data_IF_001877744314
#
_entry.id   IF_001877744314
#
_cell.length_a   1.000
_cell.length_b   1.000
_cell.length_c   1.000
_cell.angle_alpha   90.00
_cell.angle_beta   90.00
_cell.angle_gamma   90.00
#
_symmetry.space_group_name_H-M   'P 1'
#
loop_
_entity.id
_entity.type
_entity.pdbx_description
1 polymer ?
#
# COMPACT_ATOMS: atom_id res chain seq x y z
N UNK A 1 0.36 -19.89 20.64
CA UNK A 1 -1.00 -19.92 19.86
C UNK A 1 -0.86 -20.57 18.43
N UNK A 2 -0.70 -22.20 18.49
CA UNK A 2 -0.69 -22.41 17.00
C UNK A 2 -1.19 -21.09 15.94
N UNK A 3 -0.61 -21.28 15.23
CA UNK A 3 -1.11 -20.46 13.84
C UNK A 3 -1.33 -21.27 13.01
N UNK A 4 -3.18 -20.98 12.47
CA UNK A 4 -3.65 -21.63 11.64
C UNK A 4 -2.94 -21.47 10.10
N UNK A 5 -2.83 -22.75 9.54
CA UNK A 5 -2.25 -22.98 8.24
C UNK A 5 -3.19 -22.17 6.93
N UNK A 6 -2.04 -21.36 6.16
CA UNK A 6 -2.70 -20.66 5.08
C UNK A 6 -2.81 -21.23 3.74
N UNK A 7 -3.65 -21.14 2.60
CA UNK A 7 -3.50 -21.72 1.87
C UNK A 7 -2.70 -20.97 0.84
N UNK A 8 -1.98 -21.83 0.35
CA UNK A 8 -0.82 -21.61 -0.23
C UNK A 8 -0.73 -20.89 -1.97
N UNK A 9 -1.85 -21.09 -2.24
CA UNK A 9 -2.28 -19.99 -3.17
C UNK A 9 -2.00 -18.31 -2.91
N UNK A 10 -0.98 -17.69 -3.92
CA UNK A 10 -0.46 -16.32 -2.98
C UNK A 10 -1.64 -14.96 -2.83
N UNK A 11 -2.79 -15.48 -3.82
CA UNK A 11 -3.78 -14.38 -4.40
C UNK A 11 -4.71 -14.88 -2.86
N UNK A 12 -5.49 -15.92 -2.47
CA UNK A 12 -5.95 -16.32 -1.12
C UNK A 12 -5.67 -16.46 -0.18
N UNK A 13 -4.29 -17.19 0.28
CA UNK A 13 -4.15 -16.77 1.84
C UNK A 13 -5.10 -16.93 2.80
N UNK A 14 -6.12 -18.12 2.76
CA UNK A 14 -7.30 -18.31 3.50
C UNK A 14 -6.63 -19.44 4.67
N UNK A 15 -7.69 -18.75 5.84
CA UNK A 15 -7.01 -19.24 6.68
C UNK A 15 -7.73 -20.83 6.65
N UNK A 16 -6.97 -22.18 6.88
CA UNK A 16 -7.95 -23.81 7.23
C UNK A 16 -8.03 -24.12 8.42
N UNK A 17 -9.40 -24.36 7.95
CA UNK A 17 -10.06 -24.40 9.12
C UNK A 17 -10.32 -26.39 9.19
N UNK A 18 -11.32 -26.52 8.60
CA UNK A 18 -11.79 -27.92 8.43
C UNK A 18 -10.92 -29.05 7.97
N UNK A 19 -11.02 -28.60 6.17
CA UNK A 19 -11.03 -29.84 5.71
C UNK A 19 -9.53 -28.60 4.30
N UNK A 20 -8.24 -29.03 4.14
CA UNK A 20 -7.18 -29.01 2.78
C UNK A 20 -7.36 -29.76 2.44
N UNK A 21 -7.06 -29.53 0.83
CA UNK A 21 -6.11 -30.86 0.13
C UNK A 21 -4.22 -30.11 0.55
N UNK A 22 -3.21 -31.53 0.97
CA UNK A 22 -2.07 -31.43 1.12
C UNK A 22 -1.65 -32.05 -0.17
N UNK A 23 -0.51 -31.67 -0.57
CA UNK A 23 0.89 -32.73 -1.30
C UNK A 23 1.74 -32.89 -1.30
N UNK A 24 2.37 -33.84 -1.70
CA UNK A 24 3.85 -34.72 -1.21
C UNK A 24 4.67 -33.76 -1.25
N UNK A 25 4.68 -32.88 -2.40
CA UNK A 25 5.56 -31.57 -2.10
C UNK A 25 5.31 -30.67 -1.02
N UNK A 26 4.38 -31.10 0.36
CA UNK A 26 4.99 -29.94 1.15
C UNK A 26 4.28 -28.84 1.34
N UNK A 27 3.41 -28.71 0.14
CA UNK A 27 1.96 -27.51 0.48
C UNK A 27 0.60 -27.48 0.64
N UNK A 28 -0.13 -26.90 0.69
CA UNK A 28 -1.52 -27.28 1.11
C UNK A 28 -2.72 -26.01 1.11
N UNK A 29 -3.58 -26.41 0.30
CA UNK A 29 -4.31 -25.62 -0.24
C UNK A 29 -5.94 -25.55 0.17
N UNK A 30 -6.93 -24.18 -0.16
CA UNK A 30 -8.48 -24.03 0.41
C UNK A 30 -9.09 -25.84 -0.42
N UNK A 31 -10.16 -25.92 -0.24
CA UNK A 31 -11.28 -26.91 -1.57
C UNK A 31 -11.04 -26.10 -2.37
N UNK A 32 -11.85 -25.00 -2.32
CA UNK A 32 -11.86 -24.41 -3.74
C UNK A 32 -10.61 -23.78 -4.72
N UNK A 33 -9.63 -23.49 -4.15
CA UNK A 33 -8.42 -23.29 -5.37
C UNK A 33 -7.94 -24.87 -5.85
N UNK A 34 -7.80 -25.82 -4.77
CA UNK A 34 -7.43 -27.42 -5.29
C UNK A 34 -8.26 -27.43 -6.07
N UNK A 35 -9.60 -27.38 -6.42
CA UNK A 35 -10.77 -27.89 -7.40
C UNK A 35 -10.68 -26.69 -8.09
N UNK A 36 -9.64 -25.74 -8.57
CA UNK A 36 -9.88 -24.79 -9.70
C UNK A 36 -8.64 -25.42 -10.56
N UNK A 37 -7.45 -25.57 -9.56
CA UNK A 37 -6.11 -25.05 -9.82
C UNK A 37 -5.53 -26.79 -10.43
N UNK A 38 -6.01 -27.58 -9.57
CA UNK A 38 -5.49 -29.20 -9.82
C UNK A 38 -6.18 -29.64 -11.17
N UNK A 39 -5.73 -29.02 -12.60
CA UNK A 39 -5.95 -29.10 -13.41
C UNK A 39 -5.53 -31.23 -13.83
N UNK A 40 -6.05 -31.20 -15.19
CA UNK A 40 -5.18 -32.14 -15.91
C UNK A 40 -3.97 -32.87 -16.20
N UNK A 41 -2.92 -31.52 -16.19
CA UNK A 41 -1.58 -31.24 -15.71
C UNK A 41 -0.95 -32.09 -14.26
N UNK A 42 -1.42 -32.48 -13.85
CA UNK A 42 -1.19 -32.54 -12.14
C UNK A 42 -0.12 -32.49 -11.80
N UNK A 43 0.13 -30.45 -11.84
CA UNK A 43 1.18 -29.96 -11.54
C UNK A 43 0.53 -29.23 -10.13
N UNK A 44 1.74 -29.21 -9.09
CA UNK A 44 1.67 -28.26 -7.86
C UNK A 44 1.56 -26.92 -8.91
N UNK A 45 -0.14 -25.98 -7.83
CA UNK A 45 -0.04 -24.09 -8.15
C UNK A 45 1.22 -23.91 -7.56
N UNK A 46 1.94 -24.17 -6.29
CA UNK A 46 2.93 -23.10 -5.73
C UNK A 46 3.95 -23.72 -6.38
N UNK A 47 4.25 -24.65 -6.95
CA UNK A 47 5.68 -25.26 -6.84
C UNK A 47 6.30 -25.47 -8.19
N UNK A 48 4.78 -26.03 -8.89
CA UNK A 48 5.18 -26.67 -10.33
C UNK A 48 5.48 -28.19 -10.37
N UNK A 49 6.01 -28.93 -8.86
CA UNK A 49 6.13 -30.22 -8.89
C UNK A 49 5.08 -30.92 -9.62
N UNK A 50 5.67 -32.25 -10.72
CA UNK A 50 4.35 -32.96 -10.93
C UNK A 50 4.11 -34.09 -9.96
N UNK A 51 2.60 -33.82 -9.79
CA UNK A 51 1.89 -34.80 -8.22
C UNK A 51 1.37 -35.96 -9.30
N UNK A 52 1.98 -37.03 -10.24
CA UNK A 52 1.36 -38.10 -10.79
C UNK A 52 0.85 -38.90 -9.86
N UNK A 53 1.71 -39.81 -8.85
CA UNK A 53 0.91 -40.60 -7.71
C UNK A 53 -0.14 -40.67 -7.45
N UNK A 54 -1.51 -41.92 -6.88
CA UNK A 54 -2.43 -41.40 -6.18
C UNK A 54 -2.51 -40.85 -4.77
N UNK A 55 -1.19 -40.70 -4.47
CA UNK A 55 -1.50 -40.11 -2.76
C UNK A 55 -0.50 -38.61 -2.50
N UNK A 56 -0.27 -38.46 -4.07
CA UNK A 56 0.32 -36.79 -4.37
C UNK A 56 -0.25 -35.85 -3.82
N UNK A 57 -1.90 -35.83 -4.27
CA UNK A 57 -3.01 -34.95 -3.39
C UNK A 57 -3.56 -35.29 -2.73
N UNK A 58 -3.83 -35.65 -1.36
CA UNK A 58 -5.12 -35.76 -0.29
C UNK A 58 -5.91 -34.71 0.26
N UNK A 59 -7.34 -34.66 0.73
CA UNK A 59 -8.22 -34.41 0.86
C UNK A 59 -7.76 -34.69 2.26
N UNK A 60 -7.38 -33.65 2.70
CA UNK A 60 -6.71 -34.09 4.74
C UNK A 60 -7.79 -33.28 5.80
N UNK A 61 -8.11 -33.84 6.67
CA UNK A 61 -9.31 -33.07 7.95
C UNK A 61 -7.77 -32.72 8.56
N UNK A 62 -8.61 -31.34 8.98
CA UNK A 62 -7.19 -30.74 9.99
C UNK A 62 -7.55 -30.75 11.42
N UNK A 63 -9.21 -30.99 11.83
CA UNK A 63 -9.35 -31.42 13.09
C UNK A 63 -9.59 -32.55 13.49
N UNK A 64 -9.26 -33.86 13.24
CA UNK A 64 -9.57 -35.30 13.23
C UNK A 64 -10.35 -35.39 14.44
N UNK A 65 -11.42 -36.81 14.56
CA UNK A 65 -11.75 -37.06 15.95
C UNK A 65 -10.90 -37.77 16.71
N UNK A 66 -11.42 -38.24 17.88
CA UNK A 66 -10.22 -38.91 18.93
C UNK A 66 -9.76 -40.28 18.74
N UNK A 67 -11.18 -40.87 18.09
CA UNK A 67 -11.05 -42.23 17.53
C UNK A 67 -10.34 -42.56 16.51
N UNK A 68 -9.99 -41.31 15.17
CA UNK A 68 -9.20 -41.50 14.29
C UNK A 68 -7.89 -41.45 14.47
N UNK A 69 -7.53 -40.59 15.35
CA UNK A 69 -6.28 -40.18 16.34
C UNK A 69 -5.58 -41.26 16.79
N UNK A 70 -6.39 -42.44 17.32
CA UNK A 70 -5.77 -43.82 18.01
C UNK A 70 -6.18 -44.40 17.03
N UNK A 71 -6.71 -44.56 15.46
CA UNK A 71 -6.61 -45.98 14.81
C UNK A 71 -5.72 -45.12 13.21
N UNK A 72 -5.15 -44.12 13.31
CA UNK A 72 -4.55 -43.74 12.36
C UNK A 72 -3.50 -44.49 12.15
N UNK A 73 -2.61 -44.50 13.40
CA UNK A 73 -1.68 -45.19 13.17
C UNK A 73 -1.30 -46.73 13.85
N UNK A 74 -2.21 -47.39 14.49
CA UNK A 74 -2.32 -48.63 14.71
C UNK A 74 -1.88 -49.85 14.02
N UNK A 75 -1.05 -50.20 13.95
CA UNK A 75 -1.44 -51.82 13.16
C UNK A 75 0.03 -51.66 12.68
N UNK A 76 0.79 -50.22 12.24
CA UNK A 76 2.40 -50.18 11.89
C UNK A 76 3.37 -49.97 13.13
N UNK A 77 4.76 -50.76 12.46
CA UNK A 77 5.54 -50.70 12.77
C UNK A 77 6.14 -49.44 13.13
N UNK A 78 7.11 -49.27 14.72
CA UNK A 78 7.64 -48.18 15.38
C UNK A 78 8.59 -47.26 14.63
N UNK A 79 8.84 -47.96 13.59
CA UNK A 79 9.82 -47.38 12.24
C UNK A 79 9.20 -46.50 11.78
N UNK A 80 8.07 -46.89 10.89
CA UNK A 80 7.21 -46.18 10.16
C UNK A 80 6.44 -45.13 11.10
N UNK A 81 5.98 -45.21 12.16
CA UNK A 81 5.57 -44.42 12.70
C UNK A 81 6.04 -43.16 12.95
N UNK A 82 7.48 -43.33 13.39
CA UNK A 82 8.37 -42.43 13.66
C UNK A 82 8.98 -41.36 12.52
N UNK A 83 8.86 -42.55 11.09
CA UNK A 83 8.77 -41.53 9.92
C UNK A 83 7.93 -40.73 9.37
N UNK A 84 6.84 -41.21 9.92
CA UNK A 84 5.02 -40.47 9.78
C UNK A 84 5.44 -39.05 10.57
N UNK A 85 5.48 -39.30 11.53
CA UNK A 85 5.61 -38.04 12.89
C UNK A 85 6.82 -37.00 11.74
N UNK A 86 7.78 -37.53 11.61
CA UNK A 86 9.34 -36.82 11.52
C UNK A 86 8.63 -35.95 9.69
N UNK A 87 7.97 -36.71 9.30
CA UNK A 87 7.34 -36.16 7.70
C UNK A 87 6.16 -34.59 8.16
N UNK A 88 5.61 -35.45 8.99
CA UNK A 88 4.69 -34.67 9.19
C UNK A 88 4.99 -33.21 10.22
N UNK A 89 6.09 -33.41 10.78
CA UNK A 89 6.94 -32.05 11.99
C UNK A 89 7.06 -31.34 10.59
N UNK A 90 8.04 -31.81 9.68
CA UNK A 90 8.98 -31.01 8.84
C UNK A 90 7.63 -30.71 7.81
N UNK A 91 6.58 -30.80 7.22
CA UNK A 91 5.61 -30.70 6.46
C UNK A 91 5.18 -28.73 7.40
N UNK A 92 4.89 -29.33 8.78
CA UNK A 92 4.59 -27.96 9.44
C UNK A 92 5.73 -26.49 9.55
N UNK A 93 6.94 -27.10 9.38
CA UNK A 93 8.07 -26.57 10.10
C UNK A 93 8.24 -25.23 8.57
N UNK A 94 7.97 -26.35 7.48
CA UNK A 94 8.11 -25.88 6.09
C UNK A 94 7.22 -24.54 5.75
N UNK A 95 6.09 -25.15 6.30
CA UNK A 95 4.48 -23.92 6.32
C UNK A 95 4.77 -23.25 6.88
N UNK A 96 5.31 -22.76 8.78
CA UNK A 96 5.49 -21.79 9.20
C UNK A 96 6.46 -20.99 8.67
N UNK A 97 7.52 -21.73 7.84
CA UNK A 97 8.68 -21.19 7.10
C UNK A 97 8.10 -20.35 6.30
N UNK A 98 7.35 -20.98 5.46
CA UNK A 98 6.48 -19.73 3.92
C UNK A 98 5.00 -18.57 4.88
N UNK A 99 5.33 -19.07 5.72
CA UNK A 99 4.08 -18.46 6.30
C UNK A 99 4.93 -16.81 7.16
N UNK A 100 6.01 -17.13 7.18
CA UNK A 100 7.08 -16.03 7.51
C UNK A 100 7.55 -15.20 6.51
N UNK A 101 8.15 -15.91 5.53
CA UNK A 101 9.01 -15.35 4.42
C UNK A 101 7.91 -14.46 3.55
N UNK A 102 6.83 -15.05 3.73
CA UNK A 102 5.87 -14.71 2.84
C UNK A 102 4.95 -12.84 3.34
N UNK A 103 5.08 -13.00 5.46
CA UNK A 103 4.77 -11.47 6.36
C UNK A 103 5.88 -11.23 5.91
N UNK A 104 7.09 -11.49 5.50
CA UNK A 104 8.24 -10.80 5.62
C UNK A 104 8.34 -9.36 4.31
N UNK A 105 8.00 -10.40 3.59
CA UNK A 105 7.51 -9.58 2.02
C UNK A 105 6.64 -8.22 2.14
N UNK A 106 5.68 -8.94 2.61
CA UNK A 106 4.74 -8.17 2.65
C UNK A 106 4.68 -6.52 3.65
N UNK A 107 5.18 -6.98 4.35
CA UNK A 107 5.75 -6.02 5.72
C UNK A 107 6.71 -5.31 4.98
N UNK A 108 7.70 -5.61 4.13
CA UNK A 108 8.87 -4.96 3.44
C UNK A 108 7.96 -4.03 2.20
N UNK A 109 7.50 -4.56 1.47
CA UNK A 109 6.17 -3.97 0.75
C UNK A 109 5.14 -2.41 0.76
N UNK A 110 4.81 -3.00 2.07
CA UNK A 110 4.25 -2.15 2.47
C UNK A 110 5.34 -0.36 3.22
N UNK A 111 6.30 -1.36 3.92
CA UNK A 111 7.02 -0.04 3.98
C UNK A 111 8.02 0.86 3.10
N UNK A 112 8.46 0.03 2.06
CA UNK A 112 8.54 0.52 0.78
C UNK A 112 7.58 1.43 0.28
N UNK A 113 6.35 1.82 0.17
CA UNK A 113 5.09 1.74 -0.47
C UNK A 113 4.68 3.27 0.64
N UNK A 114 5.23 2.56 1.99
CA UNK A 114 4.93 4.09 3.05
C UNK A 114 5.86 4.94 2.61
N UNK A 115 7.24 4.85 2.85
CA UNK A 115 8.34 5.45 2.61
C UNK A 115 8.36 6.15 1.45
N UNK A 116 7.77 5.53 0.14
CA UNK A 116 7.42 6.68 -1.07
C UNK A 116 6.05 7.68 -1.05
N UNK A 117 5.19 7.38 -0.02
CA UNK A 117 4.28 7.94 -0.52
C UNK A 117 4.28 9.01 1.05
N UNK A 118 5.14 9.15 1.98
CA UNK A 118 5.71 10.10 2.86
C UNK A 118 6.64 11.06 2.27
N UNK A 119 7.40 10.79 0.67
CA UNK A 119 8.36 11.41 0.21
C UNK A 119 7.39 12.28 -0.60
N UNK A 120 6.54 11.73 -1.48
CA UNK A 120 5.58 12.54 -2.17
C UNK A 120 4.75 13.34 -1.50
N UNK A 121 4.17 13.74 -0.33
CA UNK A 121 3.82 14.29 0.56
C UNK A 121 4.75 15.43 1.12
N UNK A 122 6.21 14.99 1.42
CA UNK A 122 6.78 15.98 1.91
C UNK A 122 6.96 16.61 0.87
N UNK A 123 7.20 16.07 -0.54
CA UNK A 123 7.54 17.00 -1.80
C UNK A 123 6.39 18.16 -1.99
N UNK A 124 5.20 17.35 -2.12
CA UNK A 124 3.67 18.35 -2.29
C UNK A 124 3.93 19.56 -1.00
N UNK A 125 4.12 19.58 0.12
CA UNK A 125 4.40 20.22 1.29
C UNK A 125 5.27 21.27 1.03
N UNK A 126 6.49 21.17 0.27
CA UNK A 126 7.50 21.73 0.14
C UNK A 126 7.07 22.73 -1.22
N UNK A 127 6.60 22.57 -2.13
CA UNK A 127 5.83 22.80 -3.22
C UNK A 127 4.99 23.99 -3.05
N UNK A 128 3.73 23.68 -2.12
CA UNK A 128 2.73 24.85 -1.42
C UNK A 128 3.56 25.52 -0.82
N UNK A 129 4.47 25.40 -0.05
CA UNK A 129 5.20 26.59 0.78
C UNK A 129 6.43 27.51 -0.18
N UNK A 130 6.14 26.87 -1.17
CA UNK A 130 7.29 27.83 -2.11
C UNK A 130 6.10 28.55 -2.71
N UNK A 131 4.93 28.10 -3.26
CA UNK A 131 4.10 28.72 -3.84
C UNK A 131 3.47 30.02 -2.59
N UNK A 132 3.08 29.78 -0.98
CA UNK A 132 2.96 30.75 -0.53
C UNK A 132 3.89 31.80 -0.30
N UNK A 133 4.86 31.28 -0.51
CA UNK A 133 6.24 32.05 -0.28
C UNK A 133 6.16 33.21 -1.35
N UNK A 134 5.91 32.84 -2.92
CA UNK A 134 6.47 33.20 -3.92
C UNK A 134 4.71 34.66 -4.11
N UNK A 135 3.61 33.87 -3.89
CA UNK A 135 2.36 34.95 -3.63
C UNK A 135 2.38 35.79 -3.32
N UNK A 136 2.82 35.47 -1.48
CA UNK A 136 3.12 36.34 -0.80
C UNK A 136 4.44 37.58 -0.58
N UNK A 137 5.55 37.22 -1.64
CA UNK A 137 6.39 38.34 -2.07
C UNK A 137 5.52 39.17 -2.92
N UNK A 138 4.61 38.08 -4.13
CA UNK A 138 4.05 39.41 -5.05
C UNK A 138 3.39 40.61 -4.37
N UNK A 139 2.39 40.10 -3.15
CA UNK A 139 0.88 40.87 -2.94
C UNK A 139 2.17 41.78 -2.42
N UNK A 140 3.31 41.67 -1.15
CA UNK A 140 3.62 42.63 -0.89
C UNK A 140 4.34 43.91 -1.78
N UNK A 141 5.02 43.03 -2.87
CA UNK A 141 5.41 44.00 -4.00
C UNK A 141 4.64 44.83 -4.69
N UNK A 142 2.72 44.63 -4.77
CA UNK A 142 2.14 44.93 -5.21
C UNK A 142 0.96 45.78 -3.91
N UNK A 143 1.30 45.84 -3.27
CA UNK A 143 0.83 46.56 -2.16
C UNK A 143 1.56 47.89 -1.78
N UNK A 144 3.29 48.05 -2.30
CA UNK A 144 4.15 48.76 -2.49
C UNK A 144 3.69 49.62 -3.63
N UNK A 145 3.76 48.75 -5.13
CA UNK A 145 3.36 49.82 -6.38
C UNK A 145 2.29 50.57 -5.87
N UNK A 146 0.95 49.86 -5.26
CA UNK A 146 -0.22 50.74 -4.97
C UNK A 146 -0.20 51.87 -4.16
N UNK A 147 0.61 51.95 -3.00
CA UNK A 147 0.82 52.64 -2.34
C UNK A 147 1.80 54.07 -2.99
N UNK A 148 2.79 53.59 -4.06
CA UNK A 148 3.33 54.99 -4.79
C UNK A 148 2.32 55.24 -5.69
N UNK A 149 1.35 53.95 -6.36
CA UNK A 149 0.57 55.27 -7.20
C UNK A 149 -0.21 55.92 -6.66
N UNK A 150 -0.50 55.44 -5.28
CA UNK A 150 -1.88 56.63 -4.52
C UNK A 150 -1.07 57.75 -4.17
N UNK A 151 0.42 58.01 -3.57
CA UNK A 151 0.73 59.25 -3.75
C UNK A 151 0.75 59.82 -4.79
N UNK A 152 1.58 59.28 -5.99
CA UNK A 152 1.25 59.65 -7.44
C UNK A 152 -0.23 60.47 -8.31
N UNK A 153 -1.30 60.07 -7.44
CA UNK A 153 -2.41 60.49 -7.78
C UNK A 153 -2.68 61.73 -7.12
N UNK A 154 -2.50 61.47 -5.73
CA UNK A 154 -2.15 63.13 -4.64
C UNK A 154 -1.50 63.83 -5.04
N UNK A 155 -0.10 63.82 -5.50
CA UNK A 155 0.27 64.73 -6.70
C UNK A 155 0.03 65.52 -7.54
N UNK A 156 -0.41 64.68 -8.90
CA UNK A 156 -1.13 65.31 -9.74
C UNK A 156 -2.59 65.97 -10.03
N UNK A 157 -3.11 65.06 -8.54
CA UNK A 157 -4.31 66.23 -8.10
C UNK A 157 -4.03 67.33 -7.66
N UNK A 158 -3.06 67.68 -6.97
CA UNK A 158 -2.68 68.94 -6.21
C UNK A 158 -1.79 69.60 -6.88
N UNK A 159 -1.22 69.55 -7.87
CA UNK A 159 -0.77 70.00 -9.38
C UNK A 159 -1.92 70.51 -10.25
N UNK A 160 -2.81 69.55 -10.58
CA UNK A 160 -3.87 70.15 -11.58
C UNK A 160 -4.71 71.39 -10.69
N UNK A 161 -4.83 71.06 -9.31
CA UNK A 161 -5.37 72.34 -8.28
C UNK A 161 -4.75 73.42 -8.71
N UNK A 162 -3.40 73.37 -8.36
CA UNK A 162 -2.68 74.41 -8.55
C UNK A 162 -2.92 75.32 -9.56
N UNK A 163 -2.41 74.66 -11.24
CA UNK A 163 -3.00 74.66 -12.36
C UNK A 163 -4.09 75.65 -12.76
N UNK A 164 -5.64 75.05 -12.45
CA UNK A 164 -6.38 75.71 -12.27
C UNK A 164 -6.77 77.33 -11.56
N UNK A 165 -6.12 76.99 -10.47
CA UNK A 165 -6.13 78.42 -9.28
C UNK A 165 -5.32 79.41 -10.55
N UNK A 166 -3.92 79.06 -10.86
CA UNK A 166 -3.11 80.19 -12.08
C UNK A 166 -3.93 80.48 -13.32
N UNK A 167 -4.27 79.86 -13.66
CA UNK A 167 -5.29 79.78 -15.59
C UNK A 167 -6.68 80.75 -15.14
N UNK A 168 -7.55 80.80 -14.00
CA UNK A 168 -8.12 81.47 -13.38
C UNK A 168 -7.58 83.10 -12.74
N UNK A 169 -6.71 82.46 -12.46
CA UNK A 169 -5.79 84.69 -12.38
C UNK A 169 -5.58 84.74 -13.56
N UNK A 170 -5.15 84.26 -14.19
CA UNK A 170 -4.51 84.94 -15.80
C UNK A 170 -5.86 84.91 -16.47
N UNK A 171 -6.84 84.68 -16.18
CA UNK A 171 -7.98 84.52 -17.42
C UNK A 171 -8.74 86.21 -16.92
N UNK A 172 -8.97 85.94 -15.33
CA UNK A 172 -9.20 87.36 -15.22
C UNK A 172 -8.26 88.56 -15.42
N UNK A 173 -7.33 88.54 -15.26
CA UNK A 173 -5.75 89.23 -15.86
C UNK A 173 -6.33 90.02 -17.22
N UNK A 174 -6.74 88.68 -18.16
CA UNK A 174 -7.10 88.96 -19.78
C UNK A 174 -8.19 89.67 -19.77
N UNK A 175 -9.19 89.38 -18.96
CA UNK A 175 -10.21 89.89 -19.33
C UNK A 175 -10.93 91.50 -19.10
N UNK A 176 -9.77 91.75 -18.24
CA UNK A 176 -9.72 93.29 -17.67
C UNK A 176 -8.87 94.47 -18.32
N UNK A 177 -8.19 93.43 -19.77
CA UNK A 177 -7.87 94.37 -20.94
C UNK A 177 -8.58 94.98 -21.85
#
# INVERSE_FOLDING_TARGET
>A
MDSDLKCNRLNCRKALIDKAVVTTCSHIFCLECANELFNVSRLCPACETSLTEPDDVVVCCLHPTNDYKTSVLSGLSPSIIMEICSRALSFWQYQIHQENSFQHAVTRNLNDKNAQLQKQLDNVVREANGEINLLGSKVAELERDLELERRKVLELQDASREREKEYQKLKVEFDDL
#
